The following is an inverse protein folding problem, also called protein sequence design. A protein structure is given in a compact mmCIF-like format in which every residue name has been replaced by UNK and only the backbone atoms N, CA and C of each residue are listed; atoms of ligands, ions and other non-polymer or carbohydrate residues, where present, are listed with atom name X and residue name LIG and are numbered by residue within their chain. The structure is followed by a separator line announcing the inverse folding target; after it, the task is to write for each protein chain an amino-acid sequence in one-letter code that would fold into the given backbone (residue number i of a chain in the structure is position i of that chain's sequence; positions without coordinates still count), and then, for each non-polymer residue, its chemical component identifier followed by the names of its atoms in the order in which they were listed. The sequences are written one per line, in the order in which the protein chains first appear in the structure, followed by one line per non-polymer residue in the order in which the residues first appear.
data_IF_931462030484
#
_entry.id   IF_931462030484
#
_cell.length_a   1.000
_cell.length_b   1.000
_cell.length_c   1.000
_cell.angle_alpha   90.00
_cell.angle_beta   90.00
_cell.angle_gamma   90.00
#
_symmetry.space_group_name_H-M   'P 1'
#
loop_
_entity.id
_entity.type
_entity.pdbx_description
1 polymer ?
#
# COMPACT_ATOMS: atom_id res chain seq x y z
N UNK A 1 -31.16 20.36 -1.28
CA UNK A 1 -30.22 20.17 -2.27
C UNK A 1 -30.65 19.24 -3.31
N UNK A 2 -30.17 19.20 -4.46
CA UNK A 2 -30.74 18.28 -5.96
C UNK A 2 -29.41 17.77 -5.95
N UNK A 3 -29.55 15.91 -6.26
CA UNK A 3 -28.58 15.35 -6.86
C UNK A 3 -28.44 15.80 -7.92
N UNK A 4 -26.85 15.73 -8.30
CA UNK A 4 -26.57 15.91 -9.92
C UNK A 4 -26.03 14.80 -10.69
N UNK A 5 -25.96 13.84 -9.66
CA UNK A 5 -25.35 12.42 -10.43
C UNK A 5 -25.74 11.01 -9.24
N UNK A 6 -26.23 10.47 -10.35
CA UNK A 6 -26.20 8.87 -9.34
C UNK A 6 -25.59 7.79 -9.85
N UNK A 7 -24.91 7.11 -9.35
CA UNK A 7 -24.37 5.35 -9.59
C UNK A 7 -25.71 4.63 -10.29
N UNK A 8 -26.09 4.33 -11.24
CA UNK A 8 -27.06 3.01 -11.75
C UNK A 8 -26.81 1.82 -11.42
N UNK A 9 -25.49 1.52 -10.88
CA UNK A 9 -24.55 0.40 -10.25
C UNK A 9 -23.99 0.50 -9.05
N UNK A 10 -24.37 0.94 -8.13
CA UNK A 10 -24.12 0.18 -6.74
C UNK A 10 -23.56 -1.03 -6.32
N UNK A 11 -24.71 -1.83 -7.15
CA UNK A 11 -24.85 -3.35 -6.63
C UNK A 11 -23.14 -4.00 -7.03
N UNK A 12 -22.81 -3.82 -8.05
CA UNK A 12 -21.81 -4.36 -9.07
C UNK A 12 -20.43 -3.72 -8.41
N UNK A 13 -20.59 -2.86 -7.19
CA UNK A 13 -19.03 -2.21 -6.74
C UNK A 13 -18.89 -3.08 -5.89
N UNK A 14 -17.37 -2.38 -5.43
CA UNK A 14 -16.73 -3.20 -4.58
C UNK A 14 -16.92 -2.61 -3.20
N UNK A 15 -17.30 -1.62 -3.05
CA UNK A 15 -18.43 -1.48 -1.83
C UNK A 15 -19.35 -2.37 -1.41
N UNK A 16 -20.28 -2.55 -2.22
CA UNK A 16 -21.33 -3.67 -2.49
C UNK A 16 -20.99 -4.85 -1.81
N UNK A 17 -19.97 -5.48 -2.72
CA UNK A 17 -19.38 -6.86 -2.45
C UNK A 17 -18.48 -6.88 -1.09
N UNK A 18 -17.88 -6.12 -0.71
CA UNK A 18 -17.77 -5.80 0.85
C UNK A 18 -18.66 -5.78 1.92
N UNK A 19 -19.50 -4.69 1.69
CA UNK A 19 -20.72 -5.07 2.53
C UNK A 19 -21.91 -5.80 2.55
N UNK A 20 -22.20 -6.68 1.10
CA UNK A 20 -22.33 -8.10 1.46
C UNK A 20 -21.94 -8.96 2.39
N UNK A 21 -20.35 -9.13 2.13
CA UNK A 21 -19.37 -9.87 2.80
C UNK A 21 -19.61 -9.45 4.65
N UNK A 22 -19.64 -8.62 4.92
CA UNK A 22 -19.70 -7.51 6.09
C UNK A 22 -20.78 -8.43 6.87
N UNK A 23 -22.17 -8.61 5.95
CA UNK A 23 -23.84 -8.97 6.37
C UNK A 23 -23.68 -10.51 6.83
N UNK A 24 -22.77 -11.18 5.80
CA UNK A 24 -22.88 -12.81 5.97
C UNK A 24 -21.62 -12.75 7.01
N UNK A 25 -20.85 -12.11 7.59
CA UNK A 25 -19.65 -12.98 8.17
C UNK A 25 -20.12 -12.29 9.93
N UNK A 26 -21.21 -11.18 9.77
CA UNK A 26 -21.66 -10.91 11.17
C UNK A 26 -22.80 -10.99 11.34
N UNK A 27 -23.89 -11.46 10.33
CA UNK A 27 -25.10 -11.52 10.61
C UNK A 27 -25.81 -9.99 10.79
N UNK A 28 -25.23 -9.59 9.91
CA UNK A 28 -26.07 -8.10 10.13
C UNK A 28 -26.97 -8.00 8.72
N UNK A 29 -28.11 -6.78 7.87
CA UNK A 29 -28.76 -6.53 7.30
C UNK A 29 -28.20 -5.00 6.95
N UNK A 30 -27.28 -4.35 6.90
CA UNK A 30 -27.03 -3.33 6.11
C UNK A 30 -27.14 -3.01 4.81
N UNK A 31 -28.08 -1.65 4.45
CA UNK A 31 -28.10 -1.79 3.45
C UNK A 31 -27.59 -0.61 2.28
N UNK A 32 -27.18 0.24 3.30
CA UNK A 32 -26.16 1.41 2.18
C UNK A 32 -24.84 1.84 2.64
N UNK A 33 -24.60 2.93 2.36
CA UNK A 33 -23.07 3.24 2.87
C UNK A 33 -23.38 3.85 4.14
N UNK A 34 -24.26 4.82 4.50
CA UNK A 34 -24.62 5.34 5.64
C UNK A 34 -24.84 4.13 6.98
N UNK A 35 -25.07 2.82 6.63
CA UNK A 35 -25.40 2.01 7.67
C UNK A 35 -23.90 1.07 8.33
N UNK A 36 -23.44 1.28 6.59
CA UNK A 36 -21.66 0.62 6.77
C UNK A 36 -20.98 1.26 7.59
N UNK A 37 -21.00 2.85 7.08
CA UNK A 37 -19.93 3.84 7.91
C UNK A 37 -20.56 3.58 9.28
N UNK A 38 -21.46 3.68 9.96
CA UNK A 38 -22.13 4.00 11.19
C UNK A 38 -21.63 2.87 12.13
N UNK A 39 -22.00 1.61 11.32
CA UNK A 39 -21.16 0.20 11.81
C UNK A 39 -19.23 -0.10 11.61
N UNK A 40 -19.24 0.97 10.67
CA UNK A 40 -17.18 1.35 11.10
C UNK A 40 -17.03 1.97 12.37
N UNK A 41 -17.55 2.68 12.41
CA UNK A 41 -17.31 3.28 13.63
C UNK A 41 -17.39 2.77 14.98
N UNK A 42 -18.49 2.15 15.06
CA UNK A 42 -19.23 1.87 16.48
C UNK A 42 -18.74 0.33 16.50
N UNK A 43 -18.13 -0.55 15.80
CA UNK A 43 -17.34 -2.11 15.62
C UNK A 43 -16.06 -1.53 15.07
N UNK A 44 -15.34 -0.45 15.66
CA UNK A 44 -13.84 -0.77 14.99
C UNK A 44 -12.90 -1.39 14.71
N UNK A 45 -12.77 -2.70 15.76
CA UNK A 45 -12.34 -3.53 15.57
C UNK A 45 -12.83 -4.97 14.70
N UNK A 46 -13.40 -4.92 14.72
CA UNK A 46 -14.62 -6.08 14.03
C UNK A 46 -14.27 -5.27 12.44
N UNK A 47 -14.78 -4.00 12.18
CA UNK A 47 -14.66 -3.77 11.31
C UNK A 47 -13.31 -3.47 10.57
N UNK A 48 -11.85 -3.15 11.19
CA UNK A 48 -10.40 -3.73 10.64
C UNK A 48 -10.01 -4.88 10.29
N UNK A 49 -10.47 -6.01 11.34
CA UNK A 49 -10.32 -7.10 11.06
C UNK A 49 -11.17 -7.70 10.05
N UNK A 50 -12.25 -7.29 9.15
CA UNK A 50 -12.77 -7.61 8.79
C UNK A 50 -12.73 -6.89 7.24
N UNK A 51 -11.82 -6.02 7.33
CA UNK A 51 -10.68 -5.55 6.32
C UNK A 51 -9.67 -6.37 5.48
N UNK A 52 -9.41 -6.96 7.04
CA UNK A 52 -8.25 -7.84 6.21
C UNK A 52 -8.47 -8.79 6.09
N UNK A 53 -9.68 -9.88 6.77
CA UNK A 53 -9.95 -10.84 5.65
C UNK A 53 -10.45 -10.75 4.52
N UNK A 54 -11.47 -9.40 4.46
CA UNK A 54 -11.92 -9.60 2.60
C UNK A 54 -10.60 -9.28 1.70
N UNK A 55 -9.71 -8.19 2.44
CA UNK A 55 -8.38 -8.67 1.09
C UNK A 55 -7.34 -9.61 1.41
N UNK A 56 -8.04 -10.75 2.36
CA UNK A 56 -6.64 -11.63 2.46
C UNK A 56 -5.70 -11.33 2.70
N UNK A 57 -5.48 -10.24 3.65
CA UNK A 57 -3.89 -9.91 4.39
C UNK A 57 -3.25 -10.95 5.07
N UNK A 58 -2.45 -11.38 4.60
CA UNK A 58 -1.35 -12.30 5.21
C UNK A 58 -0.29 -11.81 6.41
N UNK A 59 -0.78 -11.61 7.57
CA UNK A 59 -0.33 -11.96 8.92
C UNK A 59 0.94 -13.06 8.73
N UNK A 60 2.57 -12.58 8.47
CA UNK A 60 3.14 -13.38 9.51
C UNK A 60 3.25 -13.96 10.77
N UNK A 61 3.12 -12.54 11.53
CA UNK A 61 2.84 -12.91 12.95
C UNK A 61 1.70 -12.23 13.09
N UNK A 62 -0.08 -13.04 13.79
CA UNK A 62 -1.02 -12.72 13.65
C UNK A 62 -0.90 -11.47 15.43
N UNK A 63 -1.79 -10.52 14.77
CA UNK A 63 -2.26 -9.46 15.39
C UNK A 63 -2.75 -9.86 17.01
N UNK A 64 -1.86 -9.69 18.32
CA UNK A 64 -3.04 -10.20 19.34
C UNK A 64 -4.32 -8.88 19.52
N UNK A 65 -4.35 -7.86 19.00
CA UNK A 65 -5.20 -6.99 19.23
C UNK A 65 -5.58 -5.95 18.13
N UNK A 66 -6.84 -5.56 17.35
CA UNK A 66 -7.07 -4.60 16.59
C UNK A 66 -6.35 -3.34 16.66
N UNK A 67 -6.82 -2.83 17.57
CA UNK A 67 -7.03 -1.45 17.67
C UNK A 67 -6.55 -1.26 19.52
N UNK A 68 -5.40 -0.19 19.53
CA UNK A 68 -5.23 -0.01 20.86
C UNK A 68 -5.15 1.33 20.66
N UNK A 69 -6.42 1.55 20.97
CA UNK A 69 -6.53 3.70 21.14
C UNK A 69 -5.46 4.19 22.09
N UNK A 70 -5.09 5.14 21.81
CA UNK A 70 -4.42 6.03 22.78
C UNK A 70 -4.36 7.38 22.67
N UNK A 71 -3.64 8.22 23.58
CA UNK A 71 -4.20 9.49 23.45
C UNK A 71 -2.23 10.13 23.68
N UNK A 72 -2.21 11.22 22.93
CA UNK A 72 -2.70 11.35 22.21
C UNK A 72 -3.08 10.41 20.86
N UNK A 73 -4.25 10.66 19.82
CA UNK A 73 -4.56 9.77 18.85
C UNK A 73 -3.37 9.37 17.83
N UNK A 74 -2.60 9.91 17.79
CA UNK A 74 -1.49 9.62 16.80
C UNK A 74 -0.43 8.14 17.18
N UNK A 75 -0.75 8.09 18.74
CA UNK A 75 0.00 6.93 18.98
C UNK A 75 -0.46 5.39 19.20
N UNK A 76 -2.12 5.80 18.65
CA UNK A 76 -2.60 4.82 18.24
C UNK A 76 -2.09 3.87 17.92
N UNK A 77 -2.05 2.38 18.35
CA UNK A 77 -1.22 1.16 17.80
C UNK A 77 -2.41 0.57 16.80
N UNK A 78 -2.43 -0.01 15.65
CA UNK A 78 -2.99 -0.92 14.82
C UNK A 78 -2.41 -2.35 14.71
N UNK A 79 -3.46 -3.52 15.14
CA UNK A 79 -2.95 -4.62 14.50
C UNK A 79 -1.52 -4.97 15.57
N UNK A 80 -1.83 -5.10 16.90
CA UNK A 80 -0.65 -4.90 17.60
C UNK A 80 0.17 -6.11 17.53
N UNK A 81 2.01 -6.55 17.82
CA UNK A 81 2.52 -7.04 17.57
C UNK A 81 2.30 -7.97 16.29
N UNK A 82 1.29 -7.60 15.06
CA UNK A 82 1.71 -8.54 14.14
C UNK A 82 2.53 -7.98 13.06
N UNK A 83 3.57 -8.50 12.12
CA UNK A 83 3.97 -8.35 11.29
C UNK A 83 3.37 -8.71 9.78
N UNK A 84 3.86 -8.48 9.40
CA UNK A 84 3.09 -8.34 7.69
C UNK A 84 4.94 -7.80 6.94
N UNK A 85 5.32 -8.40 5.59
CA UNK A 85 5.52 -7.78 4.66
C UNK A 85 4.48 -7.26 3.17
N UNK A 86 4.36 -5.82 2.95
CA UNK A 86 4.25 -5.05 2.07
C UNK A 86 4.41 -5.79 0.64
N UNK A 87 5.67 -5.87 0.01
CA UNK A 87 5.95 -6.34 -0.75
C UNK A 87 5.80 -8.14 -0.90
N UNK A 88 5.85 -8.81 0.26
CA UNK A 88 5.19 -10.02 -0.48
C UNK A 88 3.05 -9.91 -0.73
N UNK A 89 2.56 -9.11 -0.05
CA UNK A 89 1.23 -8.41 -0.60
C UNK A 89 1.25 -8.20 -2.42
N UNK A 90 2.25 -7.59 -2.52
CA UNK A 90 1.85 -6.81 -3.97
C UNK A 90 2.86 -8.17 -4.78
N UNK A 91 3.71 -9.48 -4.26
CA UNK A 91 3.47 -10.22 -5.56
C UNK A 91 3.02 -11.33 -5.35
N UNK A 92 2.21 -11.45 -4.44
CA UNK A 92 0.71 -12.86 -4.39
C UNK A 92 -0.02 -12.63 -5.76
N UNK A 93 0.18 -11.45 -6.53
CA UNK A 93 -0.40 -11.22 -7.62
C UNK A 93 -0.12 -10.84 -9.01
N UNK A 94 1.70 -11.09 -8.50
CA UNK A 94 2.97 -11.59 -9.76
C UNK A 94 2.35 -12.67 -10.45
N UNK A 95 2.08 -12.29 -11.84
CA UNK A 95 1.58 -13.44 -12.76
C UNK A 95 3.10 -13.77 -13.59
N UNK A 96 3.82 -14.59 -14.16
CA UNK A 96 5.15 -14.51 -15.23
C UNK A 96 4.10 -14.09 -16.20
N UNK A 97 4.90 -13.26 -16.79
CA UNK A 97 4.78 -12.81 -18.29
C UNK A 97 3.50 -11.54 -18.40
N UNK A 98 2.81 -11.56 -17.55
CA UNK A 98 1.78 -10.69 -17.50
C UNK A 98 1.91 -9.21 -17.27
N UNK A 99 1.41 -7.71 -17.66
CA UNK A 99 1.82 -6.73 -17.60
C UNK A 99 1.77 -6.01 -16.44
N UNK A 100 2.88 -5.61 -15.58
CA UNK A 100 2.59 -5.35 -14.07
C UNK A 100 2.40 -3.19 -14.24
N UNK A 101 3.79 -2.91 -15.51
CA UNK A 101 3.21 -1.73 -16.05
C UNK A 101 3.39 -1.20 -16.94
N UNK A 102 2.51 -0.37 -17.63
CA UNK A 102 2.19 0.56 -18.85
C UNK A 102 2.96 1.80 -18.52
N UNK A 103 4.23 1.83 -19.40
CA UNK A 103 4.80 3.25 -18.95
C UNK A 103 4.77 4.02 -20.53
N UNK A 104 4.51 5.41 -20.09
CA UNK A 104 4.59 6.26 -21.04
C UNK A 104 5.20 7.58 -20.98
N UNK A 105 6.03 8.04 -21.63
CA UNK A 105 7.09 9.17 -21.55
C UNK A 105 6.33 10.38 -22.98
N UNK A 106 6.80 11.34 -22.81
CA UNK A 106 6.50 12.61 -23.14
C UNK A 106 6.46 12.74 -24.69
N UNK A 107 7.35 11.77 -25.51
CA UNK A 107 7.36 11.48 -26.64
C UNK A 107 6.49 10.78 -27.35
N UNK A 108 5.52 9.79 -26.03
CA UNK A 108 4.54 9.34 -26.59
C UNK A 108 4.43 7.61 -26.86
N UNK A 109 6.19 7.12 -26.30
CA UNK A 109 6.59 6.07 -26.52
C UNK A 109 5.60 5.33 -25.61
N UNK A 110 5.30 4.22 -25.93
CA UNK A 110 4.38 3.52 -24.36
C UNK A 110 5.42 1.89 -24.45
N UNK A 111 5.71 1.47 -23.25
CA UNK A 111 6.54 0.14 -23.20
C UNK A 111 5.57 -0.68 -21.80
N UNK A 112 5.33 -1.32 -22.07
CA UNK A 112 5.06 -2.32 -21.32
C UNK A 112 5.98 -3.47 -20.32
N UNK A 113 5.75 -3.11 -19.28
CA UNK A 113 6.93 -4.26 -18.31
C UNK A 113 6.31 -5.21 -18.12
N UNK A 114 6.53 -6.29 -17.82
CA UNK A 114 6.31 -7.47 -17.48
C UNK A 114 6.68 -7.39 -15.68
N UNK A 115 5.49 -8.31 -15.02
CA UNK A 115 6.07 -8.48 -13.94
C UNK A 115 7.54 -9.39 -13.51
N UNK A 116 8.18 -10.37 -14.31
CA UNK A 116 9.15 -10.63 -14.79
C UNK A 116 10.70 -9.71 -14.41
N UNK A 117 10.80 -8.63 -15.37
CA UNK A 117 11.19 -8.01 -15.61
C UNK A 117 11.55 -6.51 -14.24
N UNK A 118 10.25 -6.31 -13.91
CA UNK A 118 10.26 -5.56 -12.98
C UNK A 118 10.61 -6.06 -12.10
N UNK A 119 10.37 -7.43 -11.73
CA UNK A 119 11.13 -8.20 -10.22
C UNK A 119 12.54 -7.96 -10.38
N UNK A 120 12.77 -8.91 -11.60
CA UNK A 120 14.33 -9.10 -11.92
C UNK A 120 15.31 -7.71 -11.62
N UNK A 121 14.80 -6.56 -12.17
CA UNK A 121 15.35 -5.05 -11.90
C UNK A 121 15.21 -4.58 -10.27
N UNK A 122 13.83 -4.98 -9.65
CA UNK A 122 14.13 -4.95 -8.26
C UNK A 122 15.32 -5.62 -7.42
N UNK A 123 15.16 -6.89 -7.58
CA UNK A 123 16.05 -8.25 -7.61
C UNK A 123 17.49 -7.54 -7.37
N UNK A 124 17.76 -6.97 -8.52
CA UNK A 124 19.24 -6.63 -8.54
C UNK A 124 19.48 -4.99 -8.15
N UNK A 125 18.82 -4.24 -8.03
CA UNK A 125 18.31 -2.72 -7.13
C UNK A 125 18.69 -3.25 -5.00
N UNK A 126 17.71 -4.80 -5.10
CA UNK A 126 17.94 -4.78 -3.91
C UNK A 126 19.62 -5.32 -3.64
N UNK A 127 20.09 -6.17 -4.37
CA UNK A 127 20.92 -7.26 -4.12
C UNK A 127 22.50 -5.66 -4.01
N UNK A 128 22.16 -4.80 -5.04
CA UNK A 128 23.32 -3.95 -4.79
C UNK A 128 23.18 -2.95 -3.42
N UNK A 129 21.89 -2.75 -2.87
CA UNK A 129 21.22 -2.51 -1.52
C UNK A 129 22.16 -3.40 -0.54
N UNK A 130 21.92 -4.10 -0.74
CA UNK A 130 22.78 -5.43 0.60
C UNK A 130 24.09 -5.31 0.10
N UNK A 131 24.92 -5.34 -0.48
CA UNK A 131 26.20 -5.30 -0.80
C UNK A 131 26.44 -3.86 -0.24
N UNK A 132 25.58 -2.78 -0.01
CA UNK A 132 25.68 -1.50 0.85
C UNK A 132 25.72 -1.53 2.07
N UNK A 133 25.21 -2.87 2.39
CA UNK A 133 25.26 -3.27 4.16
C UNK A 133 23.98 -2.66 4.31
N UNK A 134 23.33 -2.02 3.41
CA UNK A 134 21.12 -1.46 4.05
C UNK A 134 21.31 -3.14 5.10
N UNK A 135 19.82 -1.97 6.38
CA UNK A 135 19.05 -3.18 7.14
C UNK A 135 18.19 -3.05 6.66
N UNK A 136 16.96 -3.57 7.92
CA UNK A 136 15.75 -3.56 7.93
C UNK A 136 15.63 -2.34 8.99
N UNK A 137 14.98 -0.78 8.66
CA UNK A 137 15.01 0.45 9.29
C UNK A 137 15.82 1.48 8.62
N UNK A 138 16.62 0.77 7.82
CA UNK A 138 17.78 2.08 7.55
C UNK A 138 16.80 2.94 6.51
N UNK A 139 16.96 4.07 5.80
CA UNK A 139 16.61 5.34 5.14
C UNK A 139 17.43 4.63 3.90
N UNK A 140 16.49 4.34 2.91
CA UNK A 140 16.73 4.73 0.95
C UNK A 140 16.17 6.15 0.57
N UNK A 141 16.62 7.18 0.20
CA UNK A 141 16.13 8.28 -0.67
C UNK A 141 16.60 8.30 -1.88
N UNK A 142 15.30 8.68 -2.64
CA UNK A 142 15.41 8.22 -4.25
C UNK A 142 14.75 9.91 -4.64
N UNK A 143 15.82 10.63 -5.59
CA UNK A 143 15.82 11.27 -6.35
C UNK A 143 15.43 10.97 -7.43
N UNK A 144 14.32 10.51 -8.16
CA UNK A 144 13.74 9.91 -9.34
C UNK A 144 12.52 10.69 -9.69
N UNK A 145 12.55 10.26 -11.55
CA UNK A 145 11.45 10.43 -12.23
C UNK A 145 9.83 9.24 -11.63
N UNK A 146 8.78 10.15 -12.54
CA UNK A 146 7.80 9.08 -12.30
C UNK A 146 8.33 7.58 -13.65
N UNK A 147 9.18 7.28 -13.35
CA UNK A 147 9.90 5.98 -13.93
C UNK A 147 9.75 4.44 -13.46
N UNK A 148 9.61 2.74 -13.87
CA UNK A 148 9.53 1.69 -13.87
C UNK A 148 10.65 1.48 -12.87
N UNK A 149 11.77 2.27 -13.17
CA UNK A 149 12.93 1.82 -12.34
C UNK A 149 12.66 2.47 -10.64
N UNK A 150 11.64 4.23 -10.50
CA UNK A 150 11.13 3.96 -9.07
C UNK A 150 10.66 2.97 -8.42
N UNK A 151 9.25 2.43 -9.12
CA UNK A 151 8.95 1.61 -8.40
C UNK A 151 9.76 -0.06 -8.35
N UNK A 152 11.11 0.09 -9.01
CA UNK A 152 11.29 -1.19 -8.79
C UNK A 152 12.23 -1.24 -7.75
N UNK A 153 12.65 0.14 -7.55
CA UNK A 153 13.91 0.92 -6.64
C UNK A 153 12.94 0.80 -4.85
N UNK A 154 11.34 0.92 -5.04
CA UNK A 154 10.64 1.13 -4.14
C UNK A 154 10.61 -0.68 -3.50
N UNK A 155 10.06 -1.39 -4.29
CA UNK A 155 9.77 -2.32 -4.05
C UNK A 155 11.02 -3.38 -3.15
N UNK A 156 12.23 -2.90 -4.04
CA UNK A 156 13.53 -3.61 -3.30
C UNK A 156 13.85 -3.40 -2.03
N UNK A 157 13.99 -1.82 -1.54
CA UNK A 157 13.82 -1.36 -0.52
C UNK A 157 12.98 -1.70 0.87
N UNK A 158 11.60 -1.89 0.21
CA UNK A 158 10.31 -2.30 1.38
C UNK A 158 10.74 -4.19 1.64
N UNK A 159 11.20 -4.60 0.49
CA UNK A 159 11.32 -6.01 0.51
C UNK A 159 12.72 -6.08 1.38
N UNK A 160 13.29 -5.38 2.14
CA UNK A 160 14.56 -5.56 2.73
C UNK A 160 14.00 -5.47 4.26
N UNK A 161 12.83 -4.50 4.98
CA UNK A 161 12.61 -3.42 5.47
C UNK A 161 12.61 -2.56 5.75
N UNK A 162 13.82 -1.81 4.71
CA UNK A 162 14.21 -0.50 5.06
C UNK A 162 12.86 0.49 4.69
N UNK A 163 13.57 1.55 4.89
CA UNK A 163 12.25 2.51 5.05
C UNK A 163 12.52 3.51 3.55
N UNK A 164 11.74 3.53 2.82
CA UNK A 164 11.48 4.27 1.25
C UNK A 164 10.93 6.15 1.53
N UNK A 165 11.49 6.33 0.69
CA UNK A 165 11.72 8.46 0.66
C UNK A 165 11.90 8.28 -0.83
N UNK A 166 11.19 9.57 -1.13
CA UNK A 166 11.56 10.17 -2.83
C UNK A 166 10.97 11.49 -2.73
N UNK A 167 11.96 12.41 -4.10
CA UNK A 167 11.22 13.15 -4.60
C UNK A 167 11.48 13.44 -6.03
N UNK A 168 10.60 14.37 -6.47
CA UNK A 168 10.67 14.53 -8.21
C UNK A 168 12.21 15.11 -8.49
N UNK A 169 12.32 15.48 -9.61
CA UNK A 169 13.44 15.91 -9.91
C UNK A 169 13.00 17.37 -10.27
N UNK A 170 11.56 17.69 -9.88
CA UNK A 170 11.04 19.05 -10.14
C UNK A 170 11.33 19.84 -8.68
N UNK A 171 11.81 19.39 -7.70
CA UNK A 171 12.19 19.90 -6.45
C UNK A 171 13.75 20.66 -6.27
N UNK A 172 13.45 22.12 -6.17
CA UNK A 172 15.21 22.71 -5.72
C UNK A 172 15.71 22.24 -4.31
N UNK A 173 17.01 22.36 -4.74
CA UNK A 173 17.81 21.59 -3.97
C UNK A 173 17.82 22.05 -2.61
N UNK A 174 17.72 23.34 -1.88
CA UNK A 174 17.15 23.15 -0.48
C UNK A 174 16.03 22.20 -0.18
N UNK A 175 14.91 22.36 -1.13
CA UNK A 175 13.80 21.32 -0.31
C UNK A 175 14.10 20.18 -0.19
N UNK A 176 15.19 19.44 -1.11
CA UNK A 176 15.58 18.35 -1.14
C UNK A 176 16.49 17.76 0.09
N UNK A 177 17.50 19.00 0.12
CA UNK A 177 18.28 19.03 1.61
C UNK A 177 17.45 19.32 2.79
N UNK A 178 16.36 19.92 2.77
CA UNK A 178 15.28 20.05 4.09
C UNK A 178 14.93 18.38 4.33
N UNK A 179 14.13 18.16 3.35
CA UNK A 179 13.44 16.77 3.18
C UNK A 179 14.48 15.66 3.48
N UNK A 180 15.56 15.36 3.17
CA UNK A 180 16.02 14.18 3.50
C UNK A 180 17.23 14.36 4.37
N UNK A 181 17.74 15.87 4.80
CA UNK A 181 18.60 15.59 5.98
C UNK A 181 18.20 15.44 7.31
N UNK A 182 16.96 15.65 7.31
CA UNK A 182 15.74 15.09 8.62
C UNK A 182 15.69 13.72 8.32
N UNK A 183 16.05 12.83 7.72
CA UNK A 183 15.54 11.34 7.85
C UNK A 183 17.30 10.53 7.73
N UNK A 184 18.49 11.13 7.22
CA UNK A 184 20.03 10.82 7.05
C UNK A 184 19.57 9.49 6.65
N UNK A 185 19.38 9.75 5.44
CA UNK A 185 19.23 8.15 4.38
C UNK A 185 20.82 7.80 3.96
#
# INVERSE_FOLDING_TARGET
MTKIWESKDFKNSNLYHFLSYVNQKHGLALNDYAALHQWSIDKLEDFWMTIALFFDIDFITKPVKICNIQIPFYKTQWFVNSTLSYSSHLLRHAKPNSIAIIYRNELGDEVKISWNSLLHRASNIKNKLIQAKVKKGDVIAGYLLNHPDTIASFIATNSLGAIWSCCSPDFGIDSIVDRFGQLKP
#
